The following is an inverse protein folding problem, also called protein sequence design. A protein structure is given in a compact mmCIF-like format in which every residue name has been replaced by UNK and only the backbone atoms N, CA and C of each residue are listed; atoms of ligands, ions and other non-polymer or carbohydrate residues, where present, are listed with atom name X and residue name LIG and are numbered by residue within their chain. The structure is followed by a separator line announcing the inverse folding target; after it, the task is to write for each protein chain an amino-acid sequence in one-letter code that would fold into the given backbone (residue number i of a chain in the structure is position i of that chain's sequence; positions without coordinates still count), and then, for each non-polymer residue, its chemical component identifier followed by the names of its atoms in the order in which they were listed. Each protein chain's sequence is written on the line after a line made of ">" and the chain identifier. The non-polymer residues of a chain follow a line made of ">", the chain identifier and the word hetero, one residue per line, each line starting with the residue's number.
data_IF_758562994796
#
_entry.id   IF_758562994796
#
_cell.length_a   1.000
_cell.length_b   1.000
_cell.length_c   1.000
_cell.angle_alpha   90.00
_cell.angle_beta   90.00
_cell.angle_gamma   90.00
#
_symmetry.space_group_name_H-M   'P 1'
#
loop_
_entity.id
_entity.type
_entity.pdbx_description
1 polymer ?
#
# COMPACT_ATOMS: atom_id res chain seq x y z
N UNK A 1 4.06 0.29 -36.05
CA UNK A 1 4.94 -0.77 -35.32
C UNK A 1 4.83 -0.18 -33.82
N UNK A 2 4.22 -1.32 -32.95
CA UNK A 2 4.58 -0.36 -31.95
C UNK A 2 5.52 -0.41 -30.93
N UNK A 3 5.54 0.94 -30.56
CA UNK A 3 7.04 1.35 -30.21
C UNK A 3 7.33 0.71 -28.37
N UNK A 4 8.24 -0.21 -28.57
CA UNK A 4 8.22 -0.95 -27.21
C UNK A 4 9.08 -0.21 -26.22
N UNK A 5 8.76 0.55 -25.35
CA UNK A 5 9.59 1.73 -24.62
C UNK A 5 10.30 0.48 -23.70
N UNK A 6 11.35 0.83 -23.27
CA UNK A 6 12.43 0.03 -22.22
C UNK A 6 11.66 0.50 -21.02
N UNK A 7 11.72 -0.51 -20.05
CA UNK A 7 11.20 -0.05 -18.69
C UNK A 7 11.86 1.08 -18.26
N UNK A 8 11.80 1.63 -17.03
CA UNK A 8 12.69 2.89 -16.37
C UNK A 8 13.36 2.07 -15.67
N UNK A 9 13.18 1.01 -14.90
CA UNK A 9 14.06 0.12 -13.91
C UNK A 9 15.07 -0.15 -15.03
N UNK A 10 15.42 -0.75 -16.16
CA UNK A 10 16.19 -1.30 -17.20
C UNK A 10 17.08 0.00 -17.80
N UNK A 11 16.73 1.11 -17.66
CA UNK A 11 17.22 2.13 -18.22
C UNK A 11 17.82 2.81 -17.47
N UNK A 12 17.19 2.67 -15.86
CA UNK A 12 18.45 3.41 -14.68
C UNK A 12 19.52 2.46 -14.77
N UNK A 13 19.42 0.81 -14.53
CA UNK A 13 20.50 -0.12 -14.11
C UNK A 13 21.80 -0.27 -15.97
N UNK A 14 20.99 0.18 -16.60
CA UNK A 14 22.01 0.65 -17.62
C UNK A 14 22.65 1.71 -17.75
N UNK A 15 22.04 3.13 -16.91
CA UNK A 15 23.10 4.20 -16.27
C UNK A 15 23.87 3.83 -15.68
N UNK A 16 23.27 2.75 -14.41
CA UNK A 16 24.32 2.50 -13.27
C UNK A 16 25.60 1.52 -13.65
N UNK A 17 25.43 0.94 -14.79
CA UNK A 17 26.55 0.26 -15.27
C UNK A 17 26.30 -1.46 -15.16
N UNK A 18 24.99 -1.78 -14.23
CA UNK A 18 24.97 -2.89 -13.43
C UNK A 18 24.31 -4.01 -14.13
N UNK A 19 23.85 -3.81 -15.13
CA UNK A 19 23.11 -4.68 -16.05
C UNK A 19 24.35 -5.65 -16.65
N UNK A 20 23.68 -7.08 -17.21
CA UNK A 20 25.04 -7.97 -17.58
C UNK A 20 25.23 -7.28 -19.31
N UNK A 21 26.15 -7.80 -19.89
CA UNK A 21 27.27 -7.17 -21.15
C UNK A 21 25.69 -7.61 -22.01
N UNK A 22 25.20 -8.56 -22.17
CA UNK A 22 24.33 -8.73 -23.32
C UNK A 22 23.21 -7.90 -23.18
N UNK A 23 22.18 -7.70 -22.06
CA UNK A 23 21.86 -7.29 -21.97
C UNK A 23 21.74 -5.50 -22.32
N UNK A 24 22.86 -5.01 -21.50
CA UNK A 24 23.76 -3.56 -22.12
C UNK A 24 23.33 -3.32 -23.47
N UNK A 25 24.16 -4.53 -24.59
CA UNK A 25 23.92 -4.83 -25.73
C UNK A 25 22.81 -4.32 -26.68
N UNK A 26 21.35 -4.80 -25.80
CA UNK A 26 20.22 -4.60 -26.14
C UNK A 26 19.73 -3.35 -26.41
N UNK A 27 19.84 -2.81 -24.74
CA UNK A 27 19.56 -1.26 -24.14
C UNK A 27 20.39 -0.25 -25.31
N UNK A 28 21.35 -0.67 -25.52
CA UNK A 28 22.18 0.19 -26.89
C UNK A 28 21.58 -0.07 -27.72
N UNK A 29 21.11 -0.98 -28.08
CA UNK A 29 20.57 -0.95 -29.76
C UNK A 29 19.16 -0.04 -30.03
N UNK A 30 18.66 -0.41 -28.52
CA UNK A 30 17.31 0.03 -28.72
C UNK A 30 17.62 1.50 -28.48
N UNK A 31 18.48 2.37 -27.52
CA UNK A 31 18.53 3.82 -27.44
C UNK A 31 19.35 4.67 -28.99
N UNK A 32 19.63 3.33 -29.77
CA UNK A 32 20.11 4.24 -31.10
C UNK A 32 18.67 4.61 -31.90
N UNK A 33 17.59 3.73 -31.83
CA UNK A 33 16.29 3.79 -32.26
C UNK A 33 15.50 4.84 -31.53
N UNK A 34 15.15 4.50 -30.24
CA UNK A 34 14.01 5.23 -29.71
C UNK A 34 14.30 6.54 -29.13
N UNK A 35 13.90 7.68 -29.21
CA UNK A 35 14.29 8.94 -28.55
C UNK A 35 13.69 9.19 -27.74
N UNK A 36 12.78 8.48 -27.23
CA UNK A 36 11.75 9.11 -25.62
C UNK A 36 13.02 8.30 -24.30
N UNK A 37 13.50 7.07 -24.29
CA UNK A 37 14.45 6.15 -23.81
C UNK A 37 15.86 6.87 -23.99
N UNK A 38 16.11 7.16 -25.32
CA UNK A 38 17.57 7.79 -25.06
C UNK A 38 16.97 9.07 -24.53
N UNK A 39 16.19 9.72 -24.02
CA UNK A 39 16.09 11.30 -23.22
C UNK A 39 16.05 11.26 -21.42
N UNK A 40 15.86 9.25 -21.72
CA UNK A 40 15.15 9.26 -19.98
C UNK A 40 16.63 8.87 -19.47
N UNK A 41 17.88 7.86 -20.64
CA UNK A 41 18.83 8.17 -20.19
C UNK A 41 19.74 9.04 -19.64
N UNK A 42 19.37 9.93 -20.82
CA UNK A 42 20.21 11.20 -20.49
C UNK A 42 19.94 11.52 -19.52
N UNK A 43 18.64 12.23 -18.54
CA UNK A 43 18.16 11.98 -17.73
C UNK A 43 18.38 11.61 -16.55
N UNK A 44 18.71 10.43 -15.80
CA UNK A 44 19.75 9.57 -15.06
C UNK A 44 20.96 10.20 -15.10
N UNK A 45 21.60 10.36 -16.44
CA UNK A 45 23.35 10.19 -16.96
C UNK A 45 23.53 11.88 -16.04
N UNK A 46 22.18 13.04 -16.12
CA UNK A 46 22.28 13.78 -15.68
C UNK A 46 22.47 13.82 -14.15
N UNK A 47 21.76 13.17 -13.80
CA UNK A 47 21.33 13.16 -11.91
C UNK A 47 22.62 12.73 -11.45
N UNK A 48 23.01 11.42 -12.25
CA UNK A 48 24.19 11.11 -11.53
C UNK A 48 25.20 11.90 -11.64
N UNK A 49 25.41 12.69 -12.74
CA UNK A 49 26.46 13.42 -12.69
C UNK A 49 26.77 14.69 -11.65
N UNK A 50 25.56 15.35 -11.40
CA UNK A 50 24.89 16.15 -10.14
C UNK A 50 25.11 15.61 -8.78
N UNK A 51 25.02 14.05 -8.57
CA UNK A 51 25.00 13.79 -7.25
C UNK A 51 26.66 13.65 -6.72
N UNK A 52 27.28 13.07 -7.90
CA UNK A 52 28.97 12.50 -8.27
C UNK A 52 29.66 14.28 -8.03
N UNK A 53 29.17 15.42 -8.05
CA UNK A 53 29.68 16.66 -7.92
C UNK A 53 28.97 16.86 -6.49
N UNK A 54 27.86 16.85 -5.88
CA UNK A 54 27.66 17.20 -4.59
C UNK A 54 29.01 16.59 -3.37
N UNK A 55 29.07 15.20 -4.37
CA UNK A 55 29.85 14.31 -2.96
C UNK A 55 31.25 14.59 -3.12
N UNK A 56 31.48 16.23 -3.22
CA UNK A 56 33.17 16.32 -2.49
C UNK A 56 33.08 16.33 -1.09
N UNK A 57 32.52 15.32 -0.71
CA UNK A 57 32.07 14.88 0.82
C UNK A 57 33.74 14.77 1.57
N UNK A 58 34.14 15.79 2.78
CA UNK A 58 34.95 15.61 3.50
C UNK A 58 35.18 14.26 3.75
N UNK A 59 36.34 13.54 3.66
CA UNK A 59 36.59 12.27 4.38
C UNK A 59 36.21 12.63 6.14
N UNK A 60 35.16 11.13 6.09
CA UNK A 60 34.48 10.85 6.92
C UNK A 60 35.33 11.33 8.44
N UNK A 61 34.99 12.03 9.20
CA UNK A 61 35.75 11.89 10.14
C UNK A 61 36.37 10.56 11.11
N UNK A 62 37.33 10.68 11.69
CA UNK A 62 37.19 9.11 12.25
C UNK A 62 36.54 9.04 13.12
N UNK A 63 35.12 8.16 12.79
CA UNK A 63 33.94 8.14 13.52
C UNK A 63 34.41 6.48 14.05
N UNK A 64 34.28 6.46 15.89
CA UNK A 64 33.85 5.31 16.44
C UNK A 64 32.94 4.47 15.82
N UNK A 65 33.52 3.40 15.42
CA UNK A 65 32.49 2.37 15.06
C UNK A 65 31.43 1.91 16.12
N UNK A 66 31.80 2.22 17.68
CA UNK A 66 30.47 1.66 18.76
C UNK A 66 29.70 2.75 18.52
N UNK A 67 29.86 4.29 18.36
CA UNK A 67 29.83 5.06 18.96
C UNK A 67 28.46 5.27 17.94
N UNK A 68 28.97 5.03 16.29
CA UNK A 68 28.11 5.29 15.42
C UNK A 68 27.47 3.79 15.46
N UNK A 69 27.20 2.78 15.74
CA UNK A 69 26.53 1.58 16.15
C UNK A 69 25.32 2.13 17.16
N UNK A 70 25.93 2.61 18.05
CA UNK A 70 24.73 3.14 19.29
C UNK A 70 23.42 4.04 18.56
N UNK A 71 24.03 5.24 17.83
CA UNK A 71 23.12 6.03 17.41
C UNK A 71 22.69 5.56 16.06
N UNK A 72 23.13 4.09 15.03
CA UNK A 72 21.82 3.98 14.50
C UNK A 72 20.75 2.75 15.15
N UNK A 73 21.03 1.60 16.22
CA UNK A 73 20.28 1.63 16.85
C UNK A 73 19.28 2.15 17.85
N UNK A 74 19.86 3.54 18.20
CA UNK A 74 19.28 4.47 18.80
C UNK A 74 17.76 5.15 17.93
N UNK A 75 18.18 5.77 16.62
CA UNK A 75 17.49 5.54 15.35
C UNK A 75 16.32 4.63 15.15
N UNK A 76 16.96 3.16 15.04
CA UNK A 76 16.46 2.43 14.40
C UNK A 76 14.90 2.01 15.65
N UNK A 77 15.13 2.04 16.69
CA UNK A 77 14.55 1.98 18.32
C UNK A 77 13.33 3.05 17.84
N UNK A 78 13.31 4.15 17.42
CA UNK A 78 12.54 5.39 17.41
C UNK A 78 12.11 5.49 16.15
N UNK A 79 12.35 4.94 15.20
CA UNK A 79 11.34 4.21 13.69
C UNK A 79 10.52 2.98 14.12
N UNK A 80 11.26 2.05 14.41
CA UNK A 80 10.28 1.06 15.30
C UNK A 80 9.34 1.51 16.37
N UNK A 81 8.41 2.56 15.57
CA UNK A 81 6.89 2.67 17.01
C UNK A 81 6.68 1.78 17.45
N UNK A 82 5.92 1.52 18.75
CA UNK A 82 5.91 0.21 19.82
C UNK A 82 4.89 -0.15 18.55
N UNK A 83 5.47 -1.40 18.30
CA UNK A 83 4.45 -2.61 17.57
C UNK A 83 2.92 -2.42 18.49
N UNK A 84 1.62 -2.34 18.14
CA UNK A 84 0.54 -1.95 18.70
C UNK A 84 0.51 -3.26 19.69
N UNK A 85 0.39 -2.98 20.76
CA UNK A 85 0.42 -4.62 21.52
C UNK A 85 -0.43 -5.58 20.86
N UNK A 86 0.25 -6.95 20.90
CA UNK A 86 -0.30 -8.04 19.76
C UNK A 86 -1.97 -8.00 20.25
N UNK A 87 -2.46 -7.86 18.77
CA UNK A 87 -3.74 -7.71 19.65
C UNK A 87 -4.31 -9.22 19.54
N UNK A 88 -5.30 -9.83 20.63
CA UNK A 88 -5.52 -10.66 20.97
C UNK A 88 -6.13 -11.21 19.97
N UNK A 89 -5.84 -12.76 19.87
CA UNK A 89 -6.35 -13.50 18.68
C UNK A 89 -8.05 -12.85 18.52
N UNK A 90 -8.82 -12.54 19.27
CA UNK A 90 -9.57 -12.10 19.61
C UNK A 90 -10.10 -10.62 19.00
N UNK A 91 -9.48 -9.63 19.48
CA UNK A 91 -9.53 -8.73 18.59
C UNK A 91 -8.94 -8.23 17.41
N UNK A 92 -8.36 -9.17 16.40
CA UNK A 92 -8.01 -9.52 14.82
C UNK A 92 -9.29 -10.32 14.66
N UNK A 93 -9.45 -11.20 15.52
CA UNK A 93 -11.13 -11.92 14.55
C UNK A 93 -12.20 -10.99 14.39
N UNK A 94 -12.74 -9.83 15.64
CA UNK A 94 -13.34 -9.50 15.53
C UNK A 94 -13.56 -7.94 14.86
N UNK A 95 -12.56 -7.52 14.21
CA UNK A 95 -12.22 -6.71 13.20
C UNK A 95 -12.26 -6.92 11.69
N UNK A 96 -11.75 -8.31 11.92
CA UNK A 96 -12.09 -9.23 10.28
C UNK A 96 -13.48 -9.13 10.04
N UNK A 97 -14.37 -10.01 11.18
CA UNK A 97 -15.76 -10.00 11.11
C UNK A 97 -16.65 -8.72 10.77
N UNK A 98 -16.27 -7.80 11.48
CA UNK A 98 -16.87 -6.15 11.17
C UNK A 98 -16.51 -5.79 9.92
N UNK A 99 -14.92 -6.07 9.54
CA UNK A 99 -14.87 -4.98 8.23
C UNK A 99 -15.28 -5.97 6.57
N UNK A 100 -15.49 -7.16 6.80
CA UNK A 100 -15.77 -8.16 5.95
C UNK A 100 -16.86 -7.84 5.35
N UNK A 101 -17.13 -7.38 4.12
CA UNK A 101 -18.99 -7.23 3.73
C UNK A 101 -19.97 -8.38 3.42
N UNK A 102 -19.06 -9.39 3.58
CA UNK A 102 -19.70 -10.84 3.40
C UNK A 102 -19.97 -11.09 4.47
N UNK A 103 -20.31 -10.86 5.63
CA UNK A 103 -20.44 -10.97 7.17
C UNK A 103 -21.11 -10.12 7.83
N UNK A 104 -20.69 -8.66 7.67
CA UNK A 104 -21.69 -7.40 7.96
C UNK A 104 -22.84 -7.43 7.30
N UNK A 105 -23.30 -7.90 5.98
CA UNK A 105 -24.48 -7.84 5.40
C UNK A 105 -25.61 -8.82 5.82
N UNK A 106 -25.10 -9.63 6.23
CA UNK A 106 -26.44 -10.52 6.92
C UNK A 106 -26.46 -10.22 7.89
N UNK A 107 -26.47 -10.10 9.18
CA UNK A 107 -25.89 -9.00 10.17
C UNK A 107 -27.06 -8.15 9.81
N UNK A 108 -27.40 -7.16 8.79
CA UNK A 108 -27.97 -5.82 8.58
C UNK A 108 -29.62 -6.49 8.03
N UNK A 109 -29.66 -7.25 7.63
CA UNK A 109 -30.73 -7.80 6.56
C UNK A 109 -31.06 -8.41 7.58
N UNK A 110 -30.86 -9.47 8.26
CA UNK A 110 -31.57 -10.07 9.35
C UNK A 110 -32.33 -8.91 10.71
N UNK A 111 -31.72 -7.92 11.30
CA UNK A 111 -32.03 -6.85 11.88
C UNK A 111 -33.43 -5.98 11.07
N UNK A 112 -33.22 -5.66 9.80
CA UNK A 112 -34.07 -5.31 8.83
C UNK A 112 -35.18 -6.05 8.84
N UNK A 113 -35.09 -7.46 8.73
CA UNK A 113 -36.15 -8.65 8.13
C UNK A 113 -37.04 -8.51 9.87
N UNK A 114 -36.32 -8.64 10.42
CA UNK A 114 -36.81 -8.45 12.17
C UNK A 114 -37.82 -7.16 12.48
N UNK A 115 -37.19 -6.03 12.27
CA UNK A 115 -38.03 -4.97 12.47
C UNK A 115 -39.30 -4.97 11.17
N UNK A 116 -39.78 -5.54 10.63
CA UNK A 116 -40.50 -5.62 9.11
C UNK A 116 -41.96 -6.54 9.45
N UNK A 117 -41.51 -8.04 10.13
CA UNK A 117 -41.98 -8.59 10.54
C UNK A 117 -42.43 -8.45 12.31
N UNK A 118 -41.80 -7.68 13.21
CA UNK A 118 -42.42 -6.82 14.30
C UNK A 118 -43.61 -6.10 14.09
N UNK A 119 -43.36 -5.26 13.02
CA UNK A 119 -44.22 -4.39 12.72
C UNK A 119 -45.67 -5.12 11.90
N UNK A 120 -45.56 -5.72 11.03
CA UNK A 120 -46.70 -6.83 10.52
C UNK A 120 -47.89 -7.34 11.68
N UNK A 121 -47.31 -7.93 12.96
CA UNK A 121 -47.70 -8.71 14.12
C UNK A 121 -48.24 -8.02 14.99
N UNK A 122 -47.53 -6.48 15.06
CA UNK A 122 -48.20 -5.34 15.97
C UNK A 122 -49.08 -5.15 15.51
N UNK A 123 -49.41 -4.74 14.07
CA UNK A 123 -50.75 -4.64 13.05
C UNK A 123 -51.81 -5.41 12.79
N UNK A 124 -51.50 -6.79 13.09
CA UNK A 124 -52.52 -7.75 12.69
C UNK A 124 -53.15 -7.77 14.43
N UNK A 125 -52.59 -7.83 15.80
CA UNK A 125 -53.05 -7.56 17.11
C UNK A 125 -53.68 -6.59 17.22
N UNK A 126 -53.45 -4.58 16.73
CA UNK A 126 -53.85 -3.90 16.58
C UNK A 126 -55.84 -4.17 16.12
N UNK A 127 -55.30 -4.72 15.06
CA UNK A 127 -56.63 -4.85 14.03
C UNK A 127 -57.79 -6.05 14.88
N UNK A 128 -57.10 -6.83 15.41
CA UNK A 128 -57.61 -8.03 15.76
C UNK A 128 -58.45 -7.28 17.14
N UNK A 129 -57.79 -6.46 18.25
CA UNK A 129 -58.26 -5.93 19.38
C UNK A 129 -59.39 -4.95 18.94
N UNK A 130 -59.34 -4.33 17.64
CA UNK A 130 -59.95 -2.88 16.97
C UNK A 130 -61.12 -3.94 17.14
N UNK A 131 -61.68 -4.78 16.24
CA UNK A 131 -62.74 -6.03 16.21
C UNK A 131 -63.41 -6.57 16.66
N UNK A 132 -62.82 -6.80 18.20
CA UNK A 132 -63.23 -7.19 19.19
C UNK A 132 -63.77 -6.25 20.23
N UNK A 133 -63.76 -4.80 20.04
CA UNK A 133 -64.28 -3.50 20.59
C UNK A 133 -65.62 -3.15 19.61
N UNK A 134 -65.97 -3.33 18.86
CA UNK A 134 -66.94 -2.90 17.74
C UNK A 134 -67.85 -3.77 16.98
N UNK A 135 -68.10 -5.33 17.81
CA UNK A 135 -69.32 -6.02 17.85
C UNK A 135 -70.03 -5.78 18.74
N UNK A 136 -70.91 -4.60 18.87
CA UNK A 136 -71.94 -4.92 19.74
C UNK A 136 -73.27 -4.24 19.04
#
# INVERSE_FOLDING_TARGET
>A
MATMRCDEELVQLYVDGTLHPAEAALVEAHLRQCRACRRLAGFYKSLYWDLGRTATLAPDPAQDPDALAEVLLAEHRRHRQPEAPPASAWAFSTLWLTANPAFARPARTLTALGHRGAEGLVRTLKRRWRRRKGGG
#
